data_IF_233464530769
#
_entry.id   IF_233464530769
#
_cell.length_a   1.000
_cell.length_b   1.000
_cell.length_c   1.000
_cell.angle_alpha   90.00
_cell.angle_beta   90.00
_cell.angle_gamma   90.00
#
_symmetry.space_group_name_H-M   'P 1'
#
loop_
_entity.id
_entity.type
_entity.pdbx_description
1 polymer ?
2 branched ?
3 water ?
#
# COMPACT_ATOMS: atom_id res chain seq x y z
N UNK A 1 12.94 -9.89 12.87
CA UNK A 1 11.94 -10.85 13.31
C UNK A 1 10.60 -10.16 13.51
N UNK A 2 10.28 -9.25 12.59
CA UNK A 2 9.02 -8.51 12.67
C UNK A 2 7.80 -9.41 12.68
N UNK A 3 7.69 -10.26 11.66
CA UNK A 3 6.52 -11.14 11.55
C UNK A 3 6.50 -12.23 12.62
N UNK A 4 7.67 -12.70 13.05
CA UNK A 4 7.68 -13.68 14.13
C UNK A 4 7.17 -13.04 15.41
N UNK A 5 7.56 -11.79 15.67
CA UNK A 5 7.16 -11.08 16.87
C UNK A 5 5.70 -10.65 16.86
N UNK A 6 5.26 -9.99 15.77
CA UNK A 6 3.89 -9.45 15.77
C UNK A 6 2.87 -10.44 15.24
N UNK A 7 3.31 -11.34 14.37
CA UNK A 7 2.48 -12.41 13.84
C UNK A 7 1.22 -11.98 13.15
N UNK A 8 0.12 -12.61 13.55
CA UNK A 8 -1.19 -12.36 12.96
C UNK A 8 -1.71 -10.97 13.26
N UNK A 9 -1.90 -10.16 12.23
CA UNK A 9 -2.45 -8.82 12.40
C UNK A 9 -3.97 -8.89 12.31
N UNK A 10 -4.60 -7.92 12.99
CA UNK A 10 -6.07 -7.85 12.92
C UNK A 10 -6.46 -6.42 13.26
N UNK A 11 -7.77 -6.18 13.14
CA UNK A 11 -8.30 -4.85 13.49
C UNK A 11 -9.10 -4.93 14.78
N UNK A 12 -8.72 -4.09 15.73
CA UNK A 12 -9.42 -4.06 17.02
C UNK A 12 -9.81 -2.61 17.32
N UNK A 13 -11.12 -2.35 17.42
CA UNK A 13 -11.60 -1.00 17.68
C UNK A 13 -11.01 0.04 16.72
N UNK A 14 -10.95 -0.34 15.45
CA UNK A 14 -10.48 0.55 14.39
C UNK A 14 -8.96 0.69 14.30
N UNK A 15 -8.22 -0.12 15.03
CA UNK A 15 -6.76 0.03 15.03
C UNK A 15 -6.10 -1.27 14.58
N UNK A 16 -4.98 -1.11 13.85
CA UNK A 16 -4.20 -2.30 13.50
C UNK A 16 -3.45 -2.79 14.73
N UNK A 17 -3.63 -4.06 15.08
CA UNK A 17 -2.94 -4.65 16.24
C UNK A 17 -2.29 -5.99 15.89
N UNK A 18 -1.31 -6.39 16.70
CA UNK A 18 -0.67 -7.70 16.50
C UNK A 18 -1.48 -8.80 17.20
N UNK A 19 -0.94 -10.00 17.21
CA UNK A 19 -1.61 -11.18 17.78
C UNK A 19 -1.73 -11.14 19.30
N UNK A 20 -1.04 -10.23 19.97
CA UNK A 20 -1.16 -10.09 21.42
C UNK A 20 -1.98 -8.86 21.73
N UNK A 21 -2.61 -8.28 20.70
CA UNK A 21 -3.50 -7.14 20.84
C UNK A 21 -2.84 -5.78 20.97
N UNK A 22 -1.55 -5.67 20.75
CA UNK A 22 -0.84 -4.39 20.87
C UNK A 22 -0.90 -3.63 19.55
N UNK A 23 -1.02 -2.30 19.61
CA UNK A 23 -0.99 -1.53 18.37
C UNK A 23 0.36 -1.73 17.67
N UNK A 24 0.29 -1.83 16.34
CA UNK A 24 1.50 -1.92 15.55
C UNK A 24 1.37 -0.97 14.36
N UNK A 25 2.51 -0.42 13.97
CA UNK A 25 2.52 0.53 12.85
C UNK A 25 3.53 0.04 11.79
N UNK A 26 3.06 -0.20 10.58
CA UNK A 26 3.95 -0.63 9.52
C UNK A 26 4.43 0.57 8.72
N UNK A 27 5.71 0.57 8.33
CA UNK A 27 6.24 1.65 7.52
C UNK A 27 7.15 1.00 6.47
N UNK A 28 6.90 1.32 5.20
CA UNK A 28 7.77 0.70 4.19
C UNK A 28 7.65 1.39 2.85
N UNK A 29 8.07 0.63 1.83
CA UNK A 29 8.10 1.19 0.48
C UNK A 29 7.17 0.44 -0.46
N UNK A 30 6.65 1.16 -1.45
CA UNK A 30 5.91 0.53 -2.53
C UNK A 30 6.85 0.47 -3.75
N UNK A 31 6.74 -0.59 -4.53
CA UNK A 31 7.38 -0.59 -5.85
C UNK A 31 6.64 0.46 -6.69
N UNK A 32 7.21 0.74 -7.86
CA UNK A 32 6.48 1.50 -8.88
C UNK A 32 5.77 0.40 -9.66
N UNK A 33 5.26 0.62 -10.86
CA UNK A 33 4.57 -0.43 -11.59
C UNK A 33 5.51 -1.61 -11.88
N UNK A 34 5.05 -2.82 -11.55
CA UNK A 34 5.89 -4.00 -11.81
C UNK A 34 6.14 -4.27 -13.28
N UNK A 35 5.33 -3.75 -14.19
CA UNK A 35 5.54 -3.92 -15.62
C UNK A 35 6.63 -3.00 -16.15
N UNK A 36 7.05 -2.02 -15.37
CA UNK A 36 8.02 -1.02 -15.79
C UNK A 36 9.31 -1.06 -15.01
N UNK A 37 9.22 -1.24 -13.68
CA UNK A 37 10.37 -1.16 -12.80
C UNK A 37 10.47 -2.37 -11.86
N UNK A 38 10.11 -3.54 -12.41
CA UNK A 38 10.17 -4.81 -11.68
C UNK A 38 11.55 -5.25 -11.25
N UNK A 39 12.60 -4.72 -11.90
CA UNK A 39 13.97 -5.10 -11.52
C UNK A 39 14.33 -4.68 -10.11
N UNK A 40 13.66 -3.68 -9.53
CA UNK A 40 13.93 -3.25 -8.16
C UNK A 40 13.21 -4.06 -7.11
N UNK A 41 12.45 -5.08 -7.52
CA UNK A 41 11.71 -5.92 -6.58
C UNK A 41 12.33 -7.33 -6.60
N UNK A 42 13.12 -7.58 -5.56
CA UNK A 42 13.81 -8.88 -5.45
C UNK A 42 14.25 -9.05 -4.00
N UNK A 43 14.63 -10.29 -3.66
CA UNK A 43 15.05 -10.55 -2.30
C UNK A 43 16.19 -9.62 -1.85
N UNK A 44 17.21 -9.42 -2.68
CA UNK A 44 18.33 -8.59 -2.23
C UNK A 44 17.97 -7.14 -1.96
N UNK A 45 17.18 -6.54 -2.83
CA UNK A 45 16.80 -5.13 -2.60
C UNK A 45 15.86 -5.03 -1.38
N UNK A 46 14.95 -5.99 -1.24
CA UNK A 46 14.05 -5.98 -0.09
C UNK A 46 14.80 -6.18 1.22
N UNK A 47 15.82 -7.07 1.19
CA UNK A 47 16.66 -7.26 2.38
C UNK A 47 17.44 -5.98 2.71
N UNK A 48 17.94 -5.29 1.69
CA UNK A 48 18.63 -4.01 1.91
C UNK A 48 17.66 -3.00 2.54
N UNK A 49 16.44 -2.93 2.00
CA UNK A 49 15.46 -2.02 2.61
C UNK A 49 15.18 -2.39 4.05
N UNK A 50 15.04 -3.70 4.31
CA UNK A 50 14.78 -4.12 5.69
C UNK A 50 15.93 -3.73 6.62
N UNK A 51 17.15 -4.05 6.22
CA UNK A 51 18.31 -3.88 7.09
C UNK A 51 18.84 -2.46 7.16
N UNK A 52 18.84 -1.72 6.06
CA UNK A 52 19.42 -0.38 6.04
C UNK A 52 18.37 0.68 6.28
N UNK A 53 17.15 0.52 5.74
CA UNK A 53 16.13 1.53 5.96
C UNK A 53 15.26 1.18 7.16
N UNK A 54 15.19 -0.09 7.55
CA UNK A 54 14.29 -0.47 8.63
C UNK A 54 12.85 -0.79 8.20
N UNK A 55 12.58 -1.03 6.91
CA UNK A 55 11.19 -1.29 6.52
C UNK A 55 10.66 -2.55 7.21
N UNK A 56 9.33 -2.57 7.46
CA UNK A 56 8.69 -3.77 7.98
C UNK A 56 7.50 -4.17 7.11
N UNK A 57 7.34 -3.53 5.96
CA UNK A 57 6.31 -3.89 4.98
C UNK A 57 6.81 -3.51 3.60
N UNK A 58 6.43 -4.27 2.56
CA UNK A 58 6.77 -3.92 1.19
C UNK A 58 5.51 -4.07 0.37
N UNK A 59 5.23 -3.11 -0.51
CA UNK A 59 4.02 -3.17 -1.32
C UNK A 59 4.37 -3.42 -2.78
N UNK A 60 3.77 -4.46 -3.33
CA UNK A 60 4.01 -4.86 -4.72
C UNK A 60 2.89 -4.26 -5.56
N UNK A 61 3.23 -3.19 -6.31
CA UNK A 61 2.21 -2.48 -7.08
C UNK A 61 2.01 -3.10 -8.46
N UNK A 62 1.04 -4.01 -8.55
CA UNK A 62 0.77 -4.68 -9.80
C UNK A 62 -0.32 -3.94 -10.58
N UNK A 63 0.09 -2.98 -11.40
CA UNK A 63 -0.89 -2.32 -12.26
C UNK A 63 -1.67 -3.37 -13.04
N UNK A 64 -2.97 -3.10 -13.18
CA UNK A 64 -3.86 -3.95 -13.97
C UNK A 64 -3.84 -3.49 -15.43
N UNK A 65 -4.02 -2.20 -15.67
CA UNK A 65 -3.95 -1.66 -17.03
C UNK A 65 -2.57 -1.05 -17.27
N UNK A 66 -2.43 -0.16 -18.25
CA UNK A 66 -1.16 0.51 -18.52
C UNK A 66 -0.02 -0.47 -18.75
N UNK A 67 -0.28 -1.57 -19.45
CA UNK A 67 0.69 -2.60 -19.74
C UNK A 67 0.90 -3.60 -18.63
N UNK A 68 0.07 -3.52 -17.59
CA UNK A 68 0.12 -4.40 -16.44
C UNK A 68 -0.55 -5.75 -16.67
N UNK A 69 -1.09 -6.30 -15.57
CA UNK A 69 -1.62 -7.64 -15.52
C UNK A 69 -2.65 -8.02 -16.57
N UNK A 70 -3.58 -7.16 -16.92
CA UNK A 70 -4.58 -7.51 -17.92
C UNK A 70 -3.93 -7.71 -19.29
N UNK A 71 -2.97 -6.84 -19.64
CA UNK A 71 -2.30 -6.95 -20.94
C UNK A 71 -1.24 -8.03 -21.00
N UNK A 72 -0.59 -8.26 -19.86
CA UNK A 72 0.44 -9.28 -19.75
C UNK A 72 0.48 -9.79 -18.32
N UNK A 73 -0.15 -10.94 -18.10
CA UNK A 73 -0.35 -11.53 -16.79
C UNK A 73 0.90 -12.06 -16.14
N UNK A 74 2.02 -12.13 -16.89
CA UNK A 74 3.27 -12.63 -16.35
C UNK A 74 3.74 -11.87 -15.14
N UNK A 75 3.35 -10.62 -14.95
CA UNK A 75 3.67 -9.78 -13.82
C UNK A 75 3.18 -10.33 -12.51
N UNK A 76 2.18 -11.23 -12.51
CA UNK A 76 1.74 -11.87 -11.27
C UNK A 76 2.86 -12.71 -10.66
N UNK A 77 3.81 -13.21 -11.49
CA UNK A 77 4.90 -13.99 -10.90
C UNK A 77 5.89 -13.08 -10.17
N UNK A 78 5.97 -11.79 -10.54
CA UNK A 78 6.83 -10.87 -9.79
C UNK A 78 6.15 -10.55 -8.46
N UNK A 79 4.81 -10.50 -8.44
CA UNK A 79 4.14 -10.38 -7.13
C UNK A 79 4.51 -11.60 -6.28
N UNK A 80 4.44 -12.82 -6.81
CA UNK A 80 4.81 -14.01 -6.02
C UNK A 80 6.25 -13.92 -5.53
N UNK A 81 7.17 -13.47 -6.39
CA UNK A 81 8.54 -13.26 -5.93
C UNK A 81 8.61 -12.31 -4.74
N UNK A 82 7.87 -11.18 -4.80
CA UNK A 82 7.88 -10.24 -3.68
C UNK A 82 7.32 -10.85 -2.40
N UNK A 83 6.24 -11.62 -2.53
CA UNK A 83 5.60 -12.22 -1.36
C UNK A 83 6.57 -13.20 -0.72
N UNK A 84 7.19 -14.04 -1.54
CA UNK A 84 8.13 -15.05 -1.02
C UNK A 84 9.34 -14.40 -0.37
N UNK A 85 9.85 -13.31 -0.93
CA UNK A 85 10.97 -12.58 -0.31
C UNK A 85 10.51 -12.03 1.04
N UNK A 86 9.30 -11.47 1.12
CA UNK A 86 8.80 -10.95 2.39
C UNK A 86 8.70 -12.06 3.44
N UNK A 87 8.21 -13.23 3.01
CA UNK A 87 8.14 -14.38 3.93
C UNK A 87 9.56 -14.76 4.38
N UNK A 88 10.50 -14.80 3.43
CA UNK A 88 11.88 -15.19 3.80
C UNK A 88 12.54 -14.14 4.70
N UNK A 89 12.23 -12.86 4.56
CA UNK A 89 12.80 -11.77 5.31
C UNK A 89 12.03 -11.42 6.57
N UNK A 90 10.90 -12.11 6.77
CA UNK A 90 10.04 -11.95 7.94
C UNK A 90 9.51 -10.54 8.06
N UNK A 91 9.02 -10.02 6.95
CA UNK A 91 8.33 -8.71 6.94
C UNK A 91 6.96 -8.88 6.29
N UNK A 92 6.10 -7.85 6.46
CA UNK A 92 4.77 -7.91 5.86
C UNK A 92 4.81 -7.51 4.39
N UNK A 93 3.80 -7.95 3.64
CA UNK A 93 3.79 -7.63 2.20
C UNK A 93 2.37 -7.35 1.75
N UNK A 94 2.22 -6.28 0.96
CA UNK A 94 0.90 -5.90 0.44
C UNK A 94 0.83 -6.29 -1.04
N UNK A 95 -0.21 -7.04 -1.37
CA UNK A 95 -0.47 -7.46 -2.74
C UNK A 95 -1.47 -6.43 -3.29
N UNK A 96 -1.00 -5.53 -4.16
CA UNK A 96 -1.85 -4.42 -4.60
C UNK A 96 -2.34 -4.57 -6.03
N UNK A 97 -3.61 -4.75 -6.21
CA UNK A 97 -4.30 -4.82 -7.51
C UNK A 97 -4.46 -3.34 -7.88
N UNK A 98 -3.48 -2.87 -8.65
CA UNK A 98 -3.23 -1.46 -8.83
C UNK A 98 -4.00 -0.82 -9.98
N UNK A 99 -5.30 -0.65 -9.72
CA UNK A 99 -6.16 0.05 -10.67
C UNK A 99 -5.80 1.54 -10.69
N UNK A 100 -5.99 2.17 -11.85
CA UNK A 100 -5.73 3.61 -11.97
C UNK A 100 -6.51 4.15 -13.17
N UNK A 101 -5.99 3.95 -14.37
CA UNK A 101 -6.72 4.42 -15.57
C UNK A 101 -8.02 3.65 -15.77
N UNK A 102 -8.02 2.38 -15.36
CA UNK A 102 -9.24 1.56 -15.26
C UNK A 102 -9.83 1.97 -13.91
N UNK A 103 -10.51 3.11 -13.92
CA UNK A 103 -10.86 3.85 -12.73
C UNK A 103 -11.96 3.27 -11.87
N UNK A 104 -12.74 2.38 -12.43
CA UNK A 104 -13.80 1.71 -11.68
C UNK A 104 -13.27 0.32 -11.43
N UNK A 105 -13.24 -0.16 -10.18
CA UNK A 105 -12.75 -1.51 -9.90
C UNK A 105 -13.60 -2.59 -10.50
N UNK A 106 -14.87 -2.28 -10.87
CA UNK A 106 -15.70 -3.30 -11.50
C UNK A 106 -15.25 -3.62 -12.92
N UNK A 107 -14.45 -2.76 -13.57
CA UNK A 107 -14.04 -3.05 -14.95
C UNK A 107 -13.41 -4.43 -15.07
N UNK A 108 -12.42 -4.71 -14.19
CA UNK A 108 -11.77 -6.02 -14.24
C UNK A 108 -12.06 -6.84 -12.99
N UNK A 109 -13.32 -6.77 -12.50
CA UNK A 109 -13.66 -7.54 -11.30
C UNK A 109 -13.59 -9.04 -11.46
N UNK A 110 -13.85 -9.60 -12.66
CA UNK A 110 -13.78 -11.05 -12.80
C UNK A 110 -12.31 -11.47 -12.69
N UNK A 111 -11.45 -10.69 -13.34
CA UNK A 111 -10.02 -11.01 -13.27
C UNK A 111 -9.48 -10.84 -11.86
N UNK A 112 -9.95 -9.81 -11.14
CA UNK A 112 -9.57 -9.58 -9.76
C UNK A 112 -9.96 -10.75 -8.85
N UNK A 113 -11.18 -11.25 -9.03
CA UNK A 113 -11.62 -12.40 -8.23
C UNK A 113 -10.71 -13.60 -8.50
N UNK A 114 -10.39 -13.86 -9.77
CA UNK A 114 -9.52 -15.03 -10.03
C UNK A 114 -8.13 -14.82 -9.45
N UNK A 115 -7.59 -13.61 -9.62
CA UNK A 115 -6.26 -13.30 -9.09
C UNK A 115 -6.20 -13.39 -7.58
N UNK A 116 -7.18 -12.83 -6.87
CA UNK A 116 -7.19 -12.94 -5.41
C UNK A 116 -7.51 -14.35 -4.94
N UNK A 117 -8.26 -15.14 -5.69
CA UNK A 117 -8.44 -16.56 -5.34
C UNK A 117 -7.07 -17.24 -5.36
N UNK A 118 -6.33 -17.06 -6.46
CA UNK A 118 -5.01 -17.69 -6.57
C UNK A 118 -4.06 -17.23 -5.48
N UNK A 119 -3.97 -15.94 -5.22
CA UNK A 119 -3.01 -15.43 -4.24
C UNK A 119 -3.37 -15.88 -2.82
N UNK A 120 -4.68 -15.87 -2.50
CA UNK A 120 -5.07 -16.31 -1.16
C UNK A 120 -4.96 -17.82 -1.00
N UNK A 121 -5.11 -18.57 -2.09
CA UNK A 121 -4.92 -20.03 -1.97
C UNK A 121 -3.44 -20.31 -1.72
N UNK A 122 -2.56 -19.59 -2.42
CA UNK A 122 -1.13 -19.86 -2.27
C UNK A 122 -0.59 -19.41 -0.93
N UNK A 123 -0.95 -18.20 -0.50
CA UNK A 123 -0.30 -17.58 0.64
C UNK A 123 -1.19 -17.32 1.84
N UNK A 124 -2.43 -17.81 1.80
CA UNK A 124 -3.38 -17.55 2.86
C UNK A 124 -3.04 -18.12 4.21
N UNK A 125 -2.10 -19.07 4.29
CA UNK A 125 -1.74 -19.58 5.61
C UNK A 125 -0.39 -19.00 6.06
N UNK A 126 -0.05 -17.80 5.62
CA UNK A 126 1.06 -17.03 6.12
C UNK A 126 0.47 -15.73 6.70
N UNK A 127 1.00 -15.20 7.77
CA UNK A 127 0.53 -13.99 8.39
C UNK A 127 1.08 -12.73 7.73
N UNK A 128 2.03 -12.88 6.80
CA UNK A 128 2.67 -11.72 6.20
C UNK A 128 1.76 -10.95 5.25
N UNK A 129 0.79 -11.63 4.66
CA UNK A 129 0.05 -11.07 3.55
C UNK A 129 -1.06 -10.12 3.95
N UNK A 130 -1.11 -9.00 3.21
CA UNK A 130 -2.16 -7.97 3.31
C UNK A 130 -2.69 -7.78 1.89
N UNK A 131 -3.99 -7.89 1.66
CA UNK A 131 -4.49 -7.79 0.28
C UNK A 131 -5.02 -6.40 0.00
N UNK A 132 -4.58 -5.76 -1.07
CA UNK A 132 -5.11 -4.41 -1.38
C UNK A 132 -5.87 -4.55 -2.70
N UNK A 133 -7.20 -4.65 -2.62
CA UNK A 133 -8.00 -5.07 -3.76
C UNK A 133 -8.32 -4.02 -4.82
N UNK A 134 -8.06 -2.74 -4.60
CA UNK A 134 -8.34 -1.75 -5.65
C UNK A 134 -7.61 -0.45 -5.29
N UNK A 135 -6.36 -0.34 -5.76
CA UNK A 135 -5.53 0.80 -5.41
C UNK A 135 -6.25 2.13 -5.30
N UNK A 136 -6.66 2.70 -6.44
CA UNK A 136 -7.25 4.03 -6.48
C UNK A 136 -8.44 4.18 -7.40
N UNK A 137 -9.61 3.82 -6.91
CA UNK A 137 -10.87 4.10 -7.59
C UNK A 137 -10.91 5.60 -7.86
N UNK A 138 -11.38 6.05 -9.02
CA UNK A 138 -11.42 7.48 -9.27
C UNK A 138 -12.49 7.82 -10.31
N UNK A 139 -12.80 9.11 -10.38
CA UNK A 139 -13.86 9.55 -11.29
C UNK A 139 -15.13 9.86 -10.53
N UNK A 140 -15.89 10.86 -11.04
CA UNK A 140 -17.18 11.23 -10.47
C UNK A 140 -18.26 10.17 -10.46
N UNK A 141 -18.18 9.27 -11.43
CA UNK A 141 -19.11 8.16 -11.59
C UNK A 141 -18.74 6.89 -10.83
N UNK A 142 -17.68 6.97 -10.01
CA UNK A 142 -17.26 5.82 -9.21
C UNK A 142 -17.44 6.19 -7.74
N UNK A 143 -18.50 5.71 -7.10
CA UNK A 143 -18.72 6.07 -5.71
C UNK A 143 -18.59 4.84 -4.79
N UNK A 144 -18.43 5.17 -3.52
CA UNK A 144 -18.33 4.08 -2.53
C UNK A 144 -19.56 3.20 -2.57
N UNK A 145 -20.74 3.82 -2.39
CA UNK A 145 -21.96 3.03 -2.28
C UNK A 145 -22.37 2.28 -3.52
N UNK A 146 -22.16 2.86 -4.71
CA UNK A 146 -22.63 2.23 -5.93
C UNK A 146 -21.61 1.33 -6.61
N UNK A 147 -20.32 1.63 -6.48
CA UNK A 147 -19.31 0.90 -7.23
C UNK A 147 -18.27 0.20 -6.34
N UNK A 148 -17.72 0.93 -5.35
CA UNK A 148 -16.58 0.36 -4.62
C UNK A 148 -17.00 -0.68 -3.59
N UNK A 149 -18.00 -0.31 -2.78
CA UNK A 149 -18.46 -1.27 -1.75
C UNK A 149 -18.96 -2.54 -2.35
N UNK A 150 -19.81 -2.55 -3.35
CA UNK A 150 -20.30 -3.77 -3.99
C UNK A 150 -19.15 -4.58 -4.59
N UNK A 151 -18.15 -3.89 -5.18
CA UNK A 151 -16.98 -4.60 -5.69
C UNK A 151 -16.26 -5.36 -4.58
N UNK A 152 -16.06 -4.67 -3.46
CA UNK A 152 -15.40 -5.29 -2.31
C UNK A 152 -16.23 -6.46 -1.79
N UNK A 153 -17.56 -6.34 -1.87
CA UNK A 153 -18.44 -7.42 -1.41
C UNK A 153 -18.49 -8.60 -2.33
N UNK A 154 -17.89 -8.53 -3.51
CA UNK A 154 -17.67 -9.66 -4.38
C UNK A 154 -16.26 -10.23 -4.20
N UNK A 155 -15.24 -9.39 -3.98
CA UNK A 155 -13.85 -9.89 -3.92
C UNK A 155 -13.49 -10.41 -2.54
N UNK A 156 -14.02 -9.76 -1.48
CA UNK A 156 -13.69 -10.23 -0.12
C UNK A 156 -14.12 -11.65 0.14
N UNK A 157 -15.31 -12.11 -0.22
CA UNK A 157 -15.73 -13.49 -0.02
C UNK A 157 -14.77 -14.49 -0.67
N UNK A 158 -14.24 -14.16 -1.85
CA UNK A 158 -13.28 -15.02 -2.56
C UNK A 158 -12.05 -15.20 -1.69
N UNK A 159 -11.51 -14.06 -1.19
CA UNK A 159 -10.33 -14.15 -0.33
C UNK A 159 -10.63 -14.93 0.95
N UNK A 160 -11.77 -14.61 1.59
CA UNK A 160 -12.14 -15.20 2.88
C UNK A 160 -12.41 -16.69 2.82
N UNK A 161 -12.69 -17.22 1.63
CA UNK A 161 -12.85 -18.66 1.49
C UNK A 161 -11.52 -19.37 1.68
N UNK A 162 -10.41 -18.67 1.41
CA UNK A 162 -9.10 -19.28 1.56
C UNK A 162 -8.30 -18.75 2.74
N UNK A 163 -8.64 -17.56 3.18
CA UNK A 163 -7.85 -16.84 4.19
C UNK A 163 -8.85 -16.03 5.00
N UNK A 164 -9.21 -16.56 6.17
CA UNK A 164 -10.30 -16.05 6.96
C UNK A 164 -10.08 -14.70 7.59
N UNK A 165 -8.83 -14.25 7.77
CA UNK A 165 -8.71 -13.02 8.54
C UNK A 165 -7.46 -12.21 8.34
N UNK A 166 -6.62 -12.50 7.33
CA UNK A 166 -5.54 -11.53 7.09
C UNK A 166 -6.20 -10.22 6.63
N UNK A 167 -5.46 -9.13 6.79
CA UNK A 167 -5.98 -7.78 6.51
C UNK A 167 -6.24 -7.56 5.04
N UNK A 168 -7.37 -6.89 4.78
CA UNK A 168 -7.74 -6.50 3.42
C UNK A 168 -7.90 -4.97 3.40
N UNK A 169 -7.14 -4.30 2.54
CA UNK A 169 -7.24 -2.84 2.39
C UNK A 169 -8.12 -2.54 1.17
N UNK A 170 -9.16 -1.75 1.34
CA UNK A 170 -10.09 -1.41 0.26
C UNK A 170 -9.96 0.08 -0.12
N UNK A 171 -9.74 0.29 -1.41
CA UNK A 171 -9.61 1.67 -1.92
C UNK A 171 -10.89 2.46 -1.73
N UNK A 172 -10.72 3.78 -1.73
CA UNK A 172 -11.87 4.68 -1.56
C UNK A 172 -11.96 5.62 -2.77
N UNK A 173 -13.06 6.36 -2.84
CA UNK A 173 -13.28 7.23 -4.00
C UNK A 173 -12.29 8.37 -4.11
N UNK A 174 -12.30 8.98 -5.32
CA UNK A 174 -11.47 10.16 -5.59
C UNK A 174 -9.99 9.89 -5.31
N UNK A 175 -9.49 8.85 -5.97
CA UNK A 175 -8.12 8.37 -5.84
C UNK A 175 -7.77 8.01 -4.40
N UNK A 176 -8.67 7.26 -3.75
CA UNK A 176 -8.48 6.85 -2.37
C UNK A 176 -8.29 8.01 -1.41
N UNK A 177 -9.16 9.04 -1.57
CA UNK A 177 -9.15 10.13 -0.61
C UNK A 177 -10.48 10.17 0.14
N UNK A 178 -11.55 9.63 -0.43
CA UNK A 178 -12.86 9.81 0.18
C UNK A 178 -13.16 8.79 1.25
N UNK A 179 -12.43 8.91 2.36
CA UNK A 179 -12.62 8.00 3.50
C UNK A 179 -13.85 8.40 4.29
N UNK A 180 -14.38 9.62 4.09
CA UNK A 180 -15.57 10.03 4.83
C UNK A 180 -16.78 9.21 4.41
N UNK A 181 -16.95 9.00 3.11
CA UNK A 181 -18.11 8.21 2.67
C UNK A 181 -17.94 6.75 3.07
N UNK A 182 -16.71 6.22 2.97
CA UNK A 182 -16.52 4.81 3.36
C UNK A 182 -16.79 4.62 4.84
N UNK A 183 -16.34 5.59 5.65
CA UNK A 183 -16.50 5.47 7.10
C UNK A 183 -17.96 5.56 7.55
N UNK A 184 -18.79 6.21 6.73
CA UNK A 184 -20.22 6.25 7.11
C UNK A 184 -20.99 5.06 6.55
N UNK A 185 -20.34 4.16 5.81
CA UNK A 185 -21.04 3.03 5.20
C UNK A 185 -20.06 1.86 5.09
N UNK A 186 -19.60 1.44 6.26
CA UNK A 186 -18.52 0.45 6.34
C UNK A 186 -18.91 -0.95 5.92
N UNK A 187 -17.89 -1.69 5.46
CA UNK A 187 -18.03 -3.10 5.12
C UNK A 187 -18.19 -3.93 6.38
N UNK A 188 -18.77 -5.12 6.24
CA UNK A 188 -18.99 -5.98 7.40
C UNK A 188 -17.73 -6.67 7.90
N UNK A 189 -16.82 -7.03 6.99
CA UNK A 189 -15.64 -7.82 7.45
C UNK A 189 -14.89 -7.08 8.54
N UNK A 190 -14.55 -7.74 9.64
CA UNK A 190 -13.92 -7.15 10.79
C UNK A 190 -12.44 -6.85 10.59
N UNK A 191 -11.83 -7.39 9.53
CA UNK A 191 -10.41 -7.16 9.33
C UNK A 191 -10.14 -6.42 8.04
N UNK A 192 -10.99 -5.41 7.82
CA UNK A 192 -10.86 -4.51 6.67
C UNK A 192 -10.36 -3.15 7.15
N UNK A 193 -9.55 -2.53 6.27
CA UNK A 193 -9.07 -1.18 6.41
C UNK A 193 -9.40 -0.43 5.13
N UNK A 194 -9.56 0.89 5.20
CA UNK A 194 -9.83 1.71 4.02
C UNK A 194 -8.55 2.44 3.65
N UNK A 195 -8.25 2.47 2.34
CA UNK A 195 -7.04 3.16 1.92
C UNK A 195 -7.22 4.69 1.94
N UNK A 196 -6.15 5.38 2.33
CA UNK A 196 -6.13 6.84 2.25
C UNK A 196 -4.75 7.17 1.65
N UNK A 197 -4.73 7.94 0.56
CA UNK A 197 -3.50 8.27 -0.14
C UNK A 197 -3.33 9.80 -0.24
N UNK A 198 -2.10 10.28 -0.04
CA UNK A 198 -1.85 11.72 -0.14
C UNK A 198 -0.55 11.98 -0.86
N UNK A 199 -0.41 13.24 -1.31
CA UNK A 199 0.79 13.72 -1.95
C UNK A 199 1.16 15.02 -1.25
N UNK A 200 2.42 15.16 -0.81
CA UNK A 200 2.81 16.33 -0.02
C UNK A 200 2.74 17.65 -0.78
N UNK A 201 2.66 17.60 -2.11
CA UNK A 201 2.46 18.83 -2.90
C UNK A 201 1.09 19.47 -2.71
N UNK A 202 0.13 18.74 -2.15
CA UNK A 202 -1.19 19.27 -1.86
C UNK A 202 -1.26 19.74 -0.42
N UNK A 203 -1.78 20.95 -0.18
CA UNK A 203 -1.90 21.43 1.20
C UNK A 203 -2.89 20.50 1.90
N UNK A 204 -2.47 19.85 2.99
CA UNK A 204 -3.26 18.74 3.52
C UNK A 204 -4.07 18.94 4.76
N UNK A 205 -4.31 20.15 5.26
CA UNK A 205 -4.97 20.30 6.56
C UNK A 205 -6.38 19.74 6.57
N UNK A 206 -7.18 19.93 5.52
CA UNK A 206 -8.54 19.39 5.57
C UNK A 206 -8.50 17.87 5.41
N UNK A 207 -7.56 17.40 4.58
CA UNK A 207 -7.45 15.94 4.38
C UNK A 207 -7.09 15.25 5.70
N UNK A 208 -6.24 15.85 6.51
CA UNK A 208 -5.97 15.29 7.85
C UNK A 208 -7.24 15.27 8.67
N UNK A 209 -8.04 16.36 8.62
CA UNK A 209 -9.28 16.38 9.40
C UNK A 209 -10.28 15.34 8.93
N UNK A 210 -10.26 15.04 7.61
CA UNK A 210 -11.13 14.02 7.07
C UNK A 210 -10.69 12.62 7.49
N UNK A 211 -9.39 12.40 7.58
CA UNK A 211 -8.91 11.10 8.11
C UNK A 211 -9.42 10.98 9.54
N UNK A 212 -9.28 12.05 10.33
CA UNK A 212 -9.74 12.01 11.73
C UNK A 212 -11.24 11.71 11.80
N UNK A 213 -12.04 12.31 10.89
CA UNK A 213 -13.47 12.02 10.87
C UNK A 213 -13.69 10.51 10.71
N UNK A 214 -12.98 9.93 9.72
CA UNK A 214 -13.15 8.49 9.48
C UNK A 214 -12.74 7.63 10.65
N UNK A 215 -11.60 7.97 11.26
CA UNK A 215 -11.15 7.26 12.46
C UNK A 215 -12.20 7.35 13.56
N UNK A 216 -12.85 8.51 13.72
CA UNK A 216 -13.90 8.73 14.70
C UNK A 216 -15.15 7.89 14.46
N UNK A 217 -15.34 7.33 13.26
CA UNK A 217 -16.44 6.44 12.98
C UNK A 217 -16.05 4.98 13.22
N UNK A 218 -14.83 4.77 13.74
CA UNK A 218 -14.37 3.41 14.00
C UNK A 218 -13.82 2.72 12.76
N UNK A 219 -13.63 3.44 11.67
CA UNK A 219 -13.01 2.84 10.49
C UNK A 219 -11.49 2.79 10.65
N UNK A 220 -10.87 1.68 10.22
CA UNK A 220 -9.40 1.62 10.27
C UNK A 220 -8.86 2.11 8.94
N UNK A 221 -7.76 2.87 8.96
CA UNK A 221 -7.22 3.47 7.75
C UNK A 221 -5.75 3.05 7.55
N UNK A 222 -5.45 2.66 6.31
CA UNK A 222 -4.05 2.31 6.00
C UNK A 222 -3.62 3.29 4.91
N UNK A 223 -2.49 3.99 5.13
CA UNK A 223 -2.03 4.95 4.10
C UNK A 223 -1.14 4.14 3.16
N UNK A 224 -1.79 3.39 2.26
CA UNK A 224 -1.08 2.41 1.45
C UNK A 224 -0.23 3.01 0.34
N UNK A 225 -0.35 4.31 0.11
CA UNK A 225 0.48 4.98 -0.88
C UNK A 225 0.53 6.48 -0.55
N UNK A 226 1.73 7.04 -0.49
CA UNK A 226 1.80 8.51 -0.34
C UNK A 226 3.11 8.93 -0.99
N UNK A 227 3.15 10.18 -1.45
CA UNK A 227 4.45 10.60 -2.06
C UNK A 227 4.83 11.97 -1.51
N UNK A 228 6.12 12.29 -1.67
CA UNK A 228 6.65 13.57 -1.25
C UNK A 228 6.43 14.64 -2.34
N UNK A 229 5.94 14.21 -3.48
CA UNK A 229 5.74 15.08 -4.63
C UNK A 229 4.34 15.64 -4.73
N UNK A 230 4.06 16.17 -5.94
CA UNK A 230 2.70 16.62 -6.24
C UNK A 230 1.93 15.37 -6.66
N UNK A 231 0.62 15.46 -6.88
CA UNK A 231 -0.27 14.37 -7.15
C UNK A 231 0.00 13.61 -8.44
N UNK A 232 0.83 14.18 -9.31
CA UNK A 232 1.22 13.52 -10.55
C UNK A 232 2.41 12.59 -10.29
N UNK A 233 3.00 12.65 -9.12
CA UNK A 233 4.17 11.82 -8.82
C UNK A 233 5.44 12.58 -9.13
N UNK A 234 5.32 13.83 -9.61
CA UNK A 234 6.48 14.66 -9.91
C UNK A 234 6.26 16.08 -9.41
N UNK A 235 6.84 17.08 -10.09
CA UNK A 235 6.66 18.47 -9.76
C UNK A 235 7.30 19.02 -8.50
N UNK A 236 8.42 18.48 -8.07
CA UNK A 236 9.09 19.00 -6.89
C UNK A 236 8.86 18.11 -5.67
N UNK A 237 9.72 18.32 -4.68
CA UNK A 237 9.64 17.59 -3.42
C UNK A 237 9.16 18.57 -2.35
N UNK A 238 8.20 18.12 -1.53
CA UNK A 238 7.59 19.05 -0.54
C UNK A 238 7.79 18.46 0.84
N UNK A 239 9.03 18.55 1.35
CA UNK A 239 9.32 17.93 2.63
C UNK A 239 8.72 18.59 3.84
N UNK A 240 8.38 19.87 3.84
CA UNK A 240 7.74 20.44 5.03
C UNK A 240 6.37 19.78 5.23
N UNK A 241 5.59 19.74 4.16
CA UNK A 241 4.24 19.12 4.30
C UNK A 241 4.36 17.62 4.53
N UNK A 242 5.37 16.99 3.90
CA UNK A 242 5.57 15.56 4.15
C UNK A 242 5.82 15.27 5.63
N UNK A 243 6.67 16.08 6.26
CA UNK A 243 6.89 15.92 7.71
C UNK A 243 5.63 16.14 8.52
N UNK A 244 4.77 17.09 8.13
CA UNK A 244 3.52 17.27 8.87
C UNK A 244 2.70 15.98 8.82
N UNK A 245 2.62 15.38 7.63
CA UNK A 245 1.86 14.13 7.48
C UNK A 245 2.55 12.99 8.22
N UNK A 246 3.88 12.91 8.20
CA UNK A 246 4.57 11.86 8.97
C UNK A 246 4.20 11.95 10.44
N UNK A 247 4.23 13.18 10.99
CA UNK A 247 3.92 13.34 12.42
C UNK A 247 2.46 12.99 12.67
N UNK A 248 1.56 13.38 11.78
CA UNK A 248 0.14 13.06 11.89
C UNK A 248 -0.09 11.56 11.95
N UNK A 249 0.57 10.84 11.02
CA UNK A 249 0.44 9.40 10.96
C UNK A 249 1.00 8.74 12.22
N UNK A 250 2.07 9.27 12.79
CA UNK A 250 2.58 8.66 14.04
C UNK A 250 1.59 8.92 15.17
N UNK A 251 1.00 10.11 15.26
CA UNK A 251 0.06 10.40 16.35
C UNK A 251 -1.18 9.53 16.26
N UNK A 252 -1.61 9.19 15.04
CA UNK A 252 -2.81 8.40 14.84
C UNK A 252 -2.50 6.91 14.64
N UNK A 253 -1.25 6.52 14.79
CA UNK A 253 -0.83 5.15 14.58
C UNK A 253 -1.24 4.58 13.22
N UNK A 254 -0.99 5.39 12.18
CA UNK A 254 -1.34 4.93 10.85
C UNK A 254 -0.13 4.31 10.13
N UNK A 255 -0.40 3.16 9.56
CA UNK A 255 0.61 2.42 8.79
C UNK A 255 0.75 3.04 7.40
N UNK A 256 1.93 2.91 6.79
CA UNK A 256 2.09 3.52 5.47
C UNK A 256 3.14 2.89 4.57
N UNK A 257 2.97 3.16 3.27
CA UNK A 257 3.93 2.73 2.27
C UNK A 257 4.20 3.91 1.33
N UNK A 258 5.48 4.24 1.12
CA UNK A 258 5.79 5.41 0.30
C UNK A 258 5.94 5.00 -1.17
N UNK A 259 5.53 5.90 -2.07
CA UNK A 259 5.64 5.73 -3.51
C UNK A 259 6.80 6.62 -3.99
N UNK A 260 7.84 6.07 -4.62
CA UNK A 260 7.97 4.65 -4.91
C UNK A 260 9.43 4.26 -5.10
N UNK A 261 9.68 2.95 -5.11
CA UNK A 261 11.04 2.45 -5.29
C UNK A 261 11.43 2.27 -6.75
N UNK A 262 11.96 3.36 -7.32
CA UNK A 262 12.38 3.33 -8.72
C UNK A 262 13.42 4.42 -8.95
N UNK A 263 14.12 4.33 -10.10
CA UNK A 263 15.08 5.37 -10.47
C UNK A 263 14.53 6.33 -11.51
N UNK A 264 13.26 6.22 -11.83
CA UNK A 264 12.60 7.15 -12.76
C UNK A 264 12.90 8.59 -12.40
N UNK A 265 13.04 9.45 -13.41
CA UNK A 265 13.31 10.87 -13.16
C UNK A 265 12.03 11.63 -12.86
N UNK A 266 11.52 11.41 -11.64
CA UNK A 266 10.33 12.11 -11.16
C UNK A 266 10.56 12.29 -9.65
N UNK A 267 10.05 13.39 -9.10
CA UNK A 267 10.31 13.73 -7.71
C UNK A 267 9.98 12.66 -6.68
N UNK A 268 8.92 11.89 -6.90
CA UNK A 268 8.52 10.90 -5.91
C UNK A 268 9.43 9.68 -5.95
N UNK A 269 10.24 9.52 -7.01
CA UNK A 269 11.09 8.31 -7.04
C UNK A 269 12.13 8.37 -5.94
N UNK A 270 12.37 7.23 -5.27
CA UNK A 270 13.32 7.20 -4.18
C UNK A 270 14.79 7.07 -4.59
N UNK A 271 15.04 6.61 -5.81
CA UNK A 271 16.42 6.34 -6.22
C UNK A 271 16.87 7.21 -7.41
N UNK A 272 18.20 7.37 -7.47
CA UNK A 272 18.77 8.13 -8.60
C UNK A 272 19.05 7.17 -9.73
N UNK A 273 19.19 7.67 -10.95
CA UNK A 273 19.42 6.87 -12.14
C UNK A 273 20.44 5.78 -12.05
N UNK A 274 21.53 5.85 -11.29
CA UNK A 274 22.49 4.76 -11.25
C UNK A 274 22.36 3.76 -10.12
N UNK A 275 21.27 3.81 -9.35
CA UNK A 275 21.08 2.91 -8.23
C UNK A 275 21.00 1.44 -8.65
N UNK A 276 21.74 0.62 -7.91
CA UNK A 276 21.74 -0.82 -8.19
C UNK A 276 20.38 -1.39 -7.86
N UNK A 277 19.82 -2.22 -8.73
CA UNK A 277 18.50 -2.82 -8.53
C UNK A 277 18.51 -3.86 -7.43
N UNK A 278 19.67 -4.30 -6.96
CA UNK A 278 19.73 -5.26 -5.87
C UNK A 278 20.11 -4.60 -4.55
N UNK A 279 20.06 -3.29 -4.40
CA UNK A 279 20.33 -2.63 -3.12
C UNK A 279 21.76 -2.18 -2.89
N UNK A 280 22.07 -1.80 -1.67
CA UNK A 280 23.41 -1.32 -1.30
C UNK A 280 23.66 0.14 -1.63
N UNK A 281 22.62 0.92 -1.82
CA UNK A 281 22.74 2.32 -2.23
C UNK A 281 23.52 3.22 -1.27
N UNK A 282 24.37 4.06 -1.88
CA UNK A 282 25.08 5.09 -1.14
C UNK A 282 24.13 6.29 -1.05
N UNK A 283 24.55 7.31 -0.31
CA UNK A 283 23.78 8.54 -0.17
C UNK A 283 23.52 9.18 -1.52
N UNK A 284 24.53 9.16 -2.39
CA UNK A 284 24.45 9.73 -3.72
C UNK A 284 23.46 9.04 -4.66
N UNK A 285 23.14 7.77 -4.35
CA UNK A 285 22.21 7.01 -5.15
C UNK A 285 20.74 7.14 -4.67
N UNK A 286 20.53 7.88 -3.59
CA UNK A 286 19.16 8.14 -3.15
C UNK A 286 18.76 9.54 -3.59
N UNK A 287 17.53 9.69 -4.03
CA UNK A 287 17.04 11.02 -4.46
C UNK A 287 16.73 11.81 -3.22
N UNK A 288 16.36 13.08 -3.35
CA UNK A 288 15.94 13.89 -2.21
C UNK A 288 14.76 13.21 -1.48
N UNK A 289 13.82 12.66 -2.27
CA UNK A 289 12.69 11.95 -1.68
C UNK A 289 13.14 10.69 -0.93
N UNK A 290 13.94 9.87 -1.59
CA UNK A 290 14.45 8.63 -0.97
C UNK A 290 15.25 8.87 0.30
N UNK A 291 16.10 9.88 0.31
CA UNK A 291 16.87 10.22 1.51
C UNK A 291 15.94 10.52 2.69
N UNK A 292 14.91 11.33 2.44
CA UNK A 292 13.96 11.69 3.48
C UNK A 292 13.18 10.48 3.97
N UNK A 293 12.64 9.68 3.03
CA UNK A 293 11.84 8.52 3.44
C UNK A 293 12.70 7.54 4.26
N UNK A 294 13.94 7.29 3.78
CA UNK A 294 14.85 6.44 4.55
C UNK A 294 15.07 6.96 5.96
N UNK A 295 15.31 8.27 6.11
CA UNK A 295 15.47 8.86 7.44
C UNK A 295 14.23 8.63 8.31
N UNK A 296 13.05 8.84 7.71
CA UNK A 296 11.83 8.69 8.53
C UNK A 296 11.69 7.26 9.04
N UNK A 297 11.99 6.27 8.18
CA UNK A 297 11.84 4.90 8.67
C UNK A 297 12.95 4.52 9.64
N UNK A 298 14.17 5.02 9.43
CA UNK A 298 15.26 4.70 10.38
C UNK A 298 14.98 5.32 11.74
N UNK A 299 14.41 6.51 11.77
CA UNK A 299 14.07 7.22 13.01
C UNK A 299 13.03 6.46 13.82
N UNK A 300 12.14 5.78 13.09
CA UNK A 300 11.08 5.00 13.70
C UNK A 300 11.62 3.83 14.52
#
# INVERSE_FOLDING_TARGET
>A
SVVEEHGQLSISNGELVNERGEQVQLKGMSSHGLQWYGQFVNYESMKWLRDDWGINVFRAAMYTSSGGYIDDPSVKEKVKEAVEAAIDLDIYVIIDWHILSDNDPNIYKEEAKDFFDEMSELYGDYPNVIYEIANEPNGSDVTWGNQIKPYAEEVIPIIRNNDPNNIIIVGTGTWSQDVHHAADNQLADPNVMYAFHFYAGTHGQNLRDQVDYALDQGAAIFVSEWGTSAATGDGGVFLDEAQVWIDFMDERNLSWANWSLTHKDESSAALMPGANPTGGWTEAELSPSGTFVREKIRES
#
